data_IF_051957364148
#
_entry.id   IF_051957364148
#
_cell.length_a   1.000
_cell.length_b   1.000
_cell.length_c   1.000
_cell.angle_alpha   90.00
_cell.angle_beta   90.00
_cell.angle_gamma   90.00
#
_symmetry.space_group_name_H-M   'P 1'
#
loop_
_entity.id
_entity.type
_entity.pdbx_description
1 polymer ?
#
# COMPACT_ATOMS: atom_id res chain seq x y z
N UNK A 1 24.54 6.78 4.50
CA UNK A 1 23.80 5.94 4.61
C UNK A 1 22.11 6.47 3.93
N UNK A 2 21.62 6.08 3.01
CA UNK A 2 20.24 6.51 2.75
C UNK A 2 19.14 5.85 3.42
N UNK A 3 18.19 6.63 4.45
CA UNK A 3 17.28 6.22 4.98
C UNK A 3 16.27 5.68 4.10
N UNK A 4 15.67 4.18 4.08
CA UNK A 4 14.69 3.47 3.13
C UNK A 4 12.95 3.63 4.10
N UNK A 5 13.80 4.90 4.54
CA UNK A 5 12.17 5.11 5.78
C UNK A 5 10.73 5.32 4.89
N UNK A 6 11.23 5.62 3.82
CA UNK A 6 10.28 6.70 3.22
C UNK A 6 10.05 5.27 1.75
N UNK A 7 8.92 5.08 1.59
CA UNK A 7 8.76 4.70 -0.21
C UNK A 7 7.66 4.82 -0.72
N UNK A 8 7.95 5.31 -2.21
CA UNK A 8 7.32 6.01 -2.83
C UNK A 8 6.43 5.08 -3.37
N UNK A 9 5.22 5.41 -3.88
CA UNK A 9 4.35 4.32 -4.42
C UNK A 9 3.66 5.04 -5.19
N UNK A 10 3.32 4.75 -6.38
CA UNK A 10 2.21 4.53 -7.25
C UNK A 10 0.31 4.83 -6.79
N UNK A 11 -0.31 5.62 -6.88
CA UNK A 11 -1.66 5.71 -6.70
C UNK A 11 -2.71 5.97 -7.66
N UNK A 12 -3.66 5.42 -8.22
CA UNK A 12 -5.06 6.74 -9.01
C UNK A 12 -4.74 7.68 -8.12
N UNK A 13 -5.37 8.97 -8.10
CA UNK A 13 -5.71 9.84 -7.50
C UNK A 13 -7.01 10.22 -6.80
N UNK A 14 -7.41 9.32 -6.96
CA UNK A 14 -9.01 8.94 -6.74
C UNK A 14 -9.08 8.10 -5.27
N UNK A 15 -8.07 7.35 -5.41
CA UNK A 15 -7.95 6.70 -4.25
C UNK A 15 -7.24 7.12 -2.99
N UNK A 16 -5.92 7.86 -3.29
CA UNK A 16 -5.47 9.08 -2.22
C UNK A 16 -6.17 10.06 -2.18
N UNK A 17 -7.30 10.45 -2.70
CA UNK A 17 -8.32 11.37 -2.57
C UNK A 17 -9.45 10.94 -0.91
N UNK A 18 -9.72 9.31 -1.03
CA UNK A 18 -10.83 8.36 -0.30
C UNK A 18 -9.56 8.20 0.67
N UNK A 19 -8.18 8.25 0.74
CA UNK A 19 -7.24 8.40 1.70
C UNK A 19 -7.37 9.82 2.95
N UNK A 20 -7.21 10.65 1.70
CA UNK A 20 -6.97 11.94 2.29
C UNK A 20 -8.21 12.20 3.07
N UNK A 21 -9.19 12.09 2.59
CA UNK A 21 -10.87 12.40 3.43
C UNK A 21 -11.17 10.97 4.65
N UNK A 22 -10.14 10.29 4.85
CA UNK A 22 -10.24 8.99 5.39
C UNK A 22 -11.56 8.46 5.48
N UNK A 23 -11.69 8.02 4.30
CA UNK A 23 -12.63 6.83 3.65
C UNK A 23 -12.20 5.66 3.77
N UNK A 24 -10.82 5.52 3.21
CA UNK A 24 -9.84 4.55 3.06
C UNK A 24 -8.83 4.16 4.05
N UNK A 25 -8.58 3.73 4.72
CA UNK A 25 -7.60 3.48 5.74
C UNK A 25 -6.15 2.37 5.26
N UNK A 26 -6.78 2.04 4.20
CA UNK A 26 -5.99 0.66 3.79
C UNK A 26 -5.41 0.55 2.80
N UNK A 27 -4.06 0.20 2.50
CA UNK A 27 -3.65 -0.01 0.92
C UNK A 27 -2.93 -1.36 0.58
N UNK A 28 -3.32 -1.68 -0.60
CA UNK A 28 -3.01 -3.46 -0.86
C UNK A 28 -1.78 -3.10 -1.88
N UNK A 29 -0.60 -3.87 -1.80
CA UNK A 29 0.52 -3.80 -2.66
C UNK A 29 0.55 -5.58 -2.77
N UNK A 30 1.11 -5.90 -3.92
CA UNK A 30 1.54 -7.30 -4.48
C UNK A 30 3.15 -7.19 -4.37
N UNK A 31 4.03 -6.43 -3.91
CA UNK A 31 5.50 -6.30 -3.12
C UNK A 31 5.37 -5.74 -1.88
N UNK A 32 5.68 -5.86 -1.27
CA UNK A 32 6.31 -6.16 0.28
C UNK A 32 7.18 -4.83 0.09
N UNK A 33 6.80 -3.87 1.24
CA UNK A 33 7.48 -2.49 1.13
C UNK A 33 8.85 -2.97 2.25
N UNK A 34 10.12 -2.65 2.35
CA UNK A 34 11.18 -2.68 3.39
C UNK A 34 10.46 -2.37 4.60
N UNK A 35 11.32 -3.12 5.13
CA UNK A 35 10.65 -3.61 7.05
C UNK A 35 10.88 -1.80 7.71
N UNK A 36 11.53 -1.14 7.11
CA UNK A 36 11.85 0.08 7.94
C UNK A 36 11.34 1.38 7.46
N UNK A 37 10.21 0.92 6.41
CA UNK A 37 9.62 2.26 5.66
C UNK A 37 8.46 2.72 6.81
N UNK A 38 8.44 3.82 7.22
CA UNK A 38 7.21 4.40 8.07
C UNK A 38 6.35 5.30 7.55
N UNK A 39 6.29 5.23 6.13
CA UNK A 39 5.86 6.52 5.32
C UNK A 39 5.60 5.64 3.69
N UNK A 40 4.65 6.08 3.13
CA UNK A 40 4.33 6.27 2.14
C UNK A 40 4.29 7.14 1.62
N UNK A 41 5.33 7.91 0.50
CA UNK A 41 4.85 9.17 -0.20
C UNK A 41 4.20 8.51 -1.66
N UNK A 42 2.90 8.80 -1.84
CA UNK A 42 2.21 8.79 -2.67
C UNK A 42 2.55 9.81 -4.61
N UNK A 43 2.73 8.79 -5.22
CA UNK A 43 2.58 10.23 -6.97
C UNK A 43 1.32 9.48 -7.56
N UNK A 44 1.11 10.04 -8.59
CA UNK A 44 0.15 9.80 -9.80
C UNK A 44 0.33 8.51 -10.54
N UNK A 45 0.07 7.60 -10.57
CA UNK A 45 -0.05 6.69 -11.41
C UNK A 45 0.02 6.71 -12.79
N UNK A 46 -0.57 7.94 -13.48
CA UNK A 46 -0.42 8.68 -14.68
C UNK A 46 0.40 9.44 -14.78
N UNK A 47 0.46 10.68 -13.70
CA UNK A 47 1.47 11.85 -14.27
C UNK A 47 2.59 11.73 -13.15
N UNK A 48 3.19 10.99 -12.95
CA UNK A 48 4.15 11.21 -11.80
C UNK A 48 4.07 12.07 -10.39
N UNK A 49 2.85 12.70 -10.76
CA UNK A 49 2.66 14.21 -9.68
C UNK A 49 2.62 13.51 -8.37
N UNK A 50 3.16 14.49 -7.53
CA UNK A 50 3.16 14.20 -5.89
C UNK A 50 1.69 14.53 -5.65
N UNK A 51 1.34 13.44 -4.92
CA UNK A 51 -0.62 13.92 -4.59
C UNK A 51 -0.55 13.39 -2.58
N UNK A 52 0.46 13.31 -2.24
CA UNK A 52 0.40 13.24 -0.68
C UNK A 52 1.02 12.03 0.12
N UNK A 53 1.03 12.18 1.24
CA UNK A 53 2.26 11.36 2.45
C UNK A 53 0.97 10.86 3.36
N UNK A 54 1.42 9.38 2.91
CA UNK A 54 0.68 8.53 4.83
C UNK A 54 1.92 7.75 5.05
N UNK A 55 1.85 7.03 6.83
CA UNK A 55 2.01 7.15 7.95
C UNK A 55 1.43 5.80 7.68
N UNK A 56 2.43 4.73 7.49
CA UNK A 56 2.15 3.24 8.14
C UNK A 56 2.10 3.06 9.57
N UNK A 57 0.59 2.20 9.50
CA UNK A 57 0.67 2.09 11.00
C UNK A 57 0.82 0.84 11.27
N UNK A 58 0.30 0.04 10.55
CA UNK A 58 0.44 -1.79 10.97
C UNK A 58 0.30 -2.28 9.45
N UNK A 59 1.00 -3.75 9.04
CA UNK A 59 0.73 -4.57 8.19
C UNK A 59 0.53 -6.04 7.89
N UNK A 60 -0.42 -6.39 7.54
CA UNK A 60 -1.14 -8.03 7.34
C UNK A 60 -0.30 -8.56 6.08
N UNK A 61 0.28 -9.30 5.88
CA UNK A 61 0.20 -10.25 4.82
C UNK A 61 -0.69 -11.63 4.65
N UNK A 62 -1.60 -11.86 3.47
CA UNK A 62 -1.88 -12.73 2.83
C UNK A 62 -1.56 -14.06 2.05
N UNK A 63 -1.42 -15.05 2.11
CA UNK A 63 -0.76 -15.70 0.52
C UNK A 63 0.40 -15.78 1.03
N UNK A 64 1.63 -16.13 -0.15
CA UNK A 64 2.72 -16.50 0.22
C UNK A 64 2.84 -17.70 1.18
N UNK A 65 2.30 -18.91 1.18
CA UNK A 65 2.68 -20.23 1.48
C UNK A 65 2.47 -20.19 3.28
N UNK A 66 3.10 -19.14 3.42
CA UNK A 66 3.19 -18.98 5.67
C UNK A 66 2.04 -17.58 5.54
N UNK A 67 1.37 -16.96 4.68
CA UNK A 67 0.28 -15.88 5.04
C UNK A 67 -1.31 -16.31 5.13
N UNK A 68 -2.14 -16.44 5.31
CA UNK A 68 -3.64 -16.66 5.85
C UNK A 68 -3.98 -16.32 3.82
N UNK A 69 -5.26 -17.44 3.57
CA UNK A 69 -5.69 -17.25 2.45
C UNK A 69 -6.40 -16.01 2.11
N UNK A 70 -6.09 -15.72 1.12
CA UNK A 70 -7.34 -14.00 0.66
C UNK A 70 -8.28 -14.72 -0.36
N UNK A 71 -8.62 -13.59 -0.47
CA UNK A 71 -10.31 -12.97 -2.17
C UNK A 71 -10.48 -12.01 -2.16
N UNK A 72 -10.76 -12.60 -3.18
CA UNK A 72 -11.49 -10.54 -4.02
C UNK A 72 -12.40 -10.10 -2.97
N UNK A 73 -13.18 -10.93 -2.41
CA UNK A 73 -14.43 -10.08 -1.64
C UNK A 73 -13.86 -9.36 -0.67
N UNK A 74 -12.71 -10.31 0.53
CA UNK A 74 -12.16 -9.91 1.56
C UNK A 74 -11.27 -8.71 1.12
N UNK A 75 -10.78 -8.12 0.10
CA UNK A 75 -9.80 -7.47 -0.06
C UNK A 75 -10.68 -6.43 -0.64
N UNK A 76 -11.56 -6.40 -1.00
CA UNK A 76 -12.34 -5.35 -1.65
C UNK A 76 -12.66 -4.76 -0.42
N UNK A 77 -13.44 -4.97 0.06
CA UNK A 77 -14.09 -4.50 1.53
C UNK A 77 -13.00 -4.22 2.53
N UNK A 78 -12.00 -4.66 2.65
CA UNK A 78 -10.65 -4.24 2.88
C UNK A 78 -10.22 -2.36 2.80
N UNK A 79 -10.36 -2.67 1.32
CA UNK A 79 -9.40 -1.55 0.55
C UNK A 79 -10.31 -0.42 -0.01
N UNK A 80 -11.78 -0.68 0.33
CA UNK A 80 -12.65 0.06 -0.01
C UNK A 80 -12.85 0.71 -1.92
N UNK A 81 -12.03 -1.15 -2.54
CA UNK A 81 -11.92 -0.66 -4.55
C UNK A 81 -12.77 -1.75 -4.74
N UNK A 82 -13.71 -1.69 -5.71
CA UNK A 82 -14.67 -2.75 -6.50
C UNK A 82 -13.71 -4.06 -6.88
N UNK A 83 -13.99 -5.27 -6.76
CA UNK A 83 -13.67 -6.33 -7.06
C UNK A 83 -12.87 -6.29 -8.70
N UNK A 84 -13.82 -6.05 -9.53
CA UNK A 84 -13.08 -5.75 -11.00
C UNK A 84 -11.92 -4.46 -11.20
N UNK A 85 -12.09 -3.88 -10.37
CA UNK A 85 -11.30 -2.87 -10.11
C UNK A 85 -9.74 -3.31 -9.70
N UNK A 86 -9.95 -4.09 -8.78
CA UNK A 86 -8.98 -4.72 -7.79
C UNK A 86 -7.94 -5.74 -9.16
N UNK A 87 -9.08 -6.36 -9.85
CA UNK A 87 -8.52 -7.58 -10.63
C UNK A 87 -7.74 -6.87 -11.85
N UNK A 88 -8.24 -5.89 -12.34
CA UNK A 88 -7.20 -4.52 -13.56
C UNK A 88 -5.81 -4.18 -12.60
N UNK A 89 -5.89 -3.82 -11.35
CA UNK A 89 -4.73 -3.23 -10.67
C UNK A 89 -3.83 -4.46 -10.33
N UNK A 90 -4.17 -5.69 -10.39
CA UNK A 90 -3.36 -7.11 -9.75
C UNK A 90 -4.03 -8.30 -11.18
N UNK A 91 -3.49 -8.01 -12.22
CA UNK A 91 -3.47 -8.59 -13.08
C UNK A 91 -2.63 -10.38 -13.32
N UNK A 92 -1.52 -10.38 -12.70
CA UNK A 92 -0.53 -11.48 -12.26
C UNK A 92 -1.35 -12.56 -11.44
N UNK A 93 -2.00 -11.92 -10.04
CA UNK A 93 -3.23 -12.67 -9.56
C UNK A 93 -4.45 -13.18 -9.87
N UNK A 94 -4.97 -12.68 -11.16
CA UNK A 94 -6.07 -13.39 -12.19
C UNK A 94 -5.15 -14.02 -12.90
N UNK A 95 -4.24 -14.09 -13.55
CA UNK A 95 -3.59 -15.03 -14.72
C UNK A 95 -3.55 -15.92 -13.62
N UNK A 96 -3.23 -16.42 -11.88
CA UNK A 96 -2.77 -17.49 -11.45
C UNK A 96 -4.08 -17.85 -11.21
N UNK A 97 -5.49 -17.68 -11.22
CA UNK A 97 -6.51 -17.85 -11.24
C UNK A 97 -6.48 -18.68 -9.72
N UNK A 98 -7.39 -20.00 -9.20
CA UNK A 98 -7.53 -20.22 -8.30
C UNK A 98 -6.47 -20.27 -7.00
N UNK A 99 -5.14 -20.52 -7.88
CA UNK A 99 -4.01 -20.93 -7.13
C UNK A 99 -3.78 -19.73 -6.32
N UNK A 100 -3.95 -18.12 -6.73
CA UNK A 100 -3.49 -17.13 -6.37
C UNK A 100 -3.97 -16.71 -4.80
N UNK A 101 -5.02 -17.37 -4.23
CA UNK A 101 -5.34 -16.91 -3.12
C UNK A 101 -4.56 -17.61 -1.83
N UNK A 102 -3.51 -18.44 -2.40
CA UNK A 102 -2.68 -19.34 -1.53
C UNK A 102 -1.44 -18.94 -1.68
N UNK A 103 -0.84 -18.61 -3.16
CA UNK A 103 0.33 -18.71 -3.53
C UNK A 103 0.67 -17.10 -3.69
N UNK A 104 -0.33 -16.57 -4.10
CA UNK A 104 0.12 -14.95 -4.57
C UNK A 104 0.32 -14.25 -3.25
N UNK A 105 1.35 -13.39 -2.99
CA UNK A 105 1.63 -12.59 -1.83
C UNK A 105 0.60 -11.27 -1.58
N UNK A 106 -0.20 -11.08 -0.82
CA UNK A 106 -0.77 -9.55 -0.80
C UNK A 106 -0.77 -8.71 0.64
N UNK A 107 -0.05 -8.07 0.28
CA UNK A 107 0.03 -6.72 1.66
C UNK A 107 -0.67 -5.84 2.04
N UNK A 108 -1.26 -5.91 2.74
CA UNK A 108 -2.75 -5.10 3.27
C UNK A 108 -1.38 -3.99 4.68
N UNK A 109 -1.41 -3.03 4.03
CA UNK A 109 -0.63 -1.74 4.84
C UNK A 109 -2.32 -0.61 5.58
N UNK A 110 -2.41 -1.17 7.16
CA UNK A 110 -3.41 0.14 7.39
C UNK A 110 -2.50 1.44 7.70
N UNK A 111 -3.09 2.82 7.19
CA UNK A 111 -2.53 3.78 7.05
C UNK A 111 -3.02 5.25 7.55
N UNK A 112 -2.57 5.86 7.68
CA UNK A 112 -2.68 7.48 7.95
C UNK A 112 -2.50 8.55 7.44
N UNK A 113 -3.31 9.50 6.34
CA UNK A 113 -2.42 10.86 6.28
C UNK A 113 -1.77 11.46 6.87
N UNK A 114 -0.11 11.60 6.31
CA UNK A 114 0.43 12.39 7.21
C UNK A 114 0.44 13.93 6.81
N UNK A 115 1.24 14.60 7.56
CA UNK A 115 1.56 16.01 7.18
C UNK A 115 3.45 16.27 6.54
N UNK A 116 3.56 17.12 6.33
CA UNK A 116 4.72 17.57 5.32
C UNK A 116 6.03 17.05 6.26
N UNK A 117 6.11 17.43 7.87
CA UNK A 117 6.42 17.89 8.41
C UNK A 117 7.11 16.83 9.39
N UNK A 118 5.86 15.65 9.41
CA UNK A 118 6.20 14.18 9.56
C UNK A 118 6.96 13.36 8.80
N UNK A 119 6.82 13.74 7.37
CA UNK A 119 7.86 13.57 6.52
C UNK A 119 9.37 13.66 6.39
N UNK A 120 9.56 15.40 6.73
CA UNK A 120 10.57 15.89 7.17
C UNK A 120 11.72 15.32 7.86
N UNK A 121 10.22 14.93 9.44
CA UNK A 121 11.31 13.75 10.95
C UNK A 121 11.46 12.71 9.91
N UNK A 122 10.96 11.84 9.71
CA UNK A 122 10.89 10.40 9.19
C UNK A 122 12.42 10.32 7.72
N UNK A 123 12.61 11.69 7.70
CA UNK A 123 13.57 11.56 6.13
C UNK A 123 15.00 12.32 7.05
N UNK A 124 14.50 12.61 8.45
CA UNK A 124 15.80 12.99 9.24
C UNK A 124 15.97 12.06 10.35
N UNK A 125 15.15 11.59 10.59
CA UNK A 125 15.26 10.30 12.39
C UNK A 125 16.36 9.18 11.74
N UNK A 126 16.36 8.84 9.94
CA UNK A 126 17.32 7.92 9.96
C UNK A 126 18.71 8.36 9.58
N UNK A 127 19.37 9.70 9.82
CA UNK A 127 20.06 9.99 9.91
C UNK A 127 21.30 9.70 10.84
N UNK A 128 20.72 9.64 12.25
CA UNK A 128 21.57 8.71 13.59
C UNK A 128 21.08 7.67 14.20
N UNK A 129 22.05 6.89 13.23
CA UNK A 129 22.36 5.43 14.34
C UNK A 129 23.70 4.73 13.44
#
# INVERSE_FOLDING_TARGET
MITRSVTVAKIRREYWQMIAEGRKRFELRDEEVDWRSRLFVFVDAATGEHLGQARILSRTAFGGYEGSSWNWGLLSKLVEVPVDELKELFPDAVELGGHAYDAYAMYVYEIEPAGDDEVLDALLEGSDA
#
